data_IF_490803437379
#
_entry.id   IF_490803437379
#
_cell.length_a   1.000
_cell.length_b   1.000
_cell.length_c   1.000
_cell.angle_alpha   90.00
_cell.angle_beta   90.00
_cell.angle_gamma   90.00
#
_symmetry.space_group_name_H-M   'P 1'
#
loop_
_entity.id
_entity.type
_entity.pdbx_description
1 polymer ?
#
# COMPACT_ATOMS: atom_id res chain seq x y z
N UNK A 1 -40.23 -48.28 -37.16
CA UNK A 1 -39.52 -47.08 -38.14
C UNK A 1 -39.20 -45.65 -37.46
N UNK A 2 -38.05 -45.29 -37.74
CA UNK A 2 -37.63 -44.27 -36.64
C UNK A 2 -38.89 -42.99 -36.76
N UNK A 3 -38.55 -41.70 -35.47
CA UNK A 3 -36.72 -41.60 -35.09
C UNK A 3 -37.95 -40.39 -33.82
N UNK A 4 -36.15 -40.72 -33.08
CA UNK A 4 -35.90 -39.86 -31.68
C UNK A 4 -35.35 -38.25 -32.16
N UNK A 5 -35.63 -37.40 -31.50
CA UNK A 5 -34.72 -35.81 -31.27
C UNK A 5 -35.42 -35.79 -29.96
N UNK A 6 -34.45 -35.58 -28.81
CA UNK A 6 -34.57 -35.26 -27.55
C UNK A 6 -34.46 -33.88 -27.45
N UNK A 7 -35.65 -32.94 -26.47
CA UNK A 7 -36.12 -31.67 -26.17
C UNK A 7 -35.18 -31.38 -24.67
N UNK A 8 -33.73 -31.25 -24.28
CA UNK A 8 -33.16 -30.80 -23.64
C UNK A 8 -33.91 -30.30 -22.02
N UNK A 9 -33.07 -31.25 -20.67
CA UNK A 9 -32.99 -30.88 -19.33
C UNK A 9 -32.28 -29.65 -18.67
N UNK A 10 -33.19 -28.69 -18.92
CA UNK A 10 -32.33 -27.69 -18.55
C UNK A 10 -33.39 -26.44 -18.31
N UNK A 11 -34.13 -26.30 -17.03
CA UNK A 11 -35.17 -25.66 -16.37
C UNK A 11 -34.10 -24.75 -15.54
N UNK A 12 -33.45 -23.88 -15.80
CA UNK A 12 -32.94 -22.54 -14.93
C UNK A 12 -33.31 -22.74 -13.21
N UNK A 13 -32.06 -22.82 -12.89
CA UNK A 13 -31.79 -22.43 -11.41
C UNK A 13 -30.20 -22.11 -11.27
N UNK A 14 -29.80 -21.08 -12.10
CA UNK A 14 -28.66 -20.37 -11.47
C UNK A 14 -28.26 -19.16 -10.68
N UNK A 15 -28.47 -19.83 -9.49
CA UNK A 15 -27.99 -18.71 -8.17
C UNK A 15 -27.30 -18.11 -9.07
N UNK A 16 -27.52 -16.48 -9.13
CA UNK A 16 -26.50 -15.55 -9.05
C UNK A 16 -25.70 -15.15 -8.16
N UNK A 17 -24.45 -16.23 -7.67
CA UNK A 17 -23.31 -15.66 -6.83
C UNK A 17 -23.09 -14.29 -7.48
N UNK A 18 -23.58 -13.37 -6.60
CA UNK A 18 -22.94 -12.00 -6.65
C UNK A 18 -21.70 -11.91 -6.46
N UNK A 19 -20.85 -12.22 -6.90
CA UNK A 19 -19.68 -12.04 -6.85
C UNK A 19 -19.16 -11.09 -7.09
N UNK A 20 -19.19 -10.08 -5.78
CA UNK A 20 -18.59 -8.65 -5.96
C UNK A 20 -17.04 -8.71 -6.48
N UNK A 21 -17.57 -7.92 -7.39
CA UNK A 21 -15.88 -7.38 -8.30
C UNK A 21 -15.36 -6.62 -7.30
N UNK A 22 -13.81 -7.28 -7.03
CA UNK A 22 -13.19 -6.39 -6.51
C UNK A 22 -12.71 -5.17 -6.96
N UNK A 23 -13.61 -4.17 -6.72
CA UNK A 23 -13.10 -2.78 -8.09
C UNK A 23 -11.90 -2.51 -7.60
N UNK A 24 -10.69 -2.68 -9.08
CA UNK A 24 -9.58 -2.01 -8.83
C UNK A 24 -9.63 -0.99 -8.42
N UNK A 25 -8.43 -0.63 -7.57
CA UNK A 25 -8.08 0.68 -7.41
C UNK A 25 -7.40 0.94 -8.46
N UNK A 26 -7.38 2.62 -8.10
CA UNK A 26 -6.75 3.02 -9.69
C UNK A 26 -5.33 2.97 -9.97
N UNK A 27 -4.57 3.53 -10.41
CA UNK A 27 -2.73 2.48 -10.31
C UNK A 27 -2.21 2.94 -9.39
N UNK A 28 -1.38 2.63 -8.10
CA UNK A 28 -1.11 3.76 -7.09
C UNK A 28 0.30 4.13 -8.01
N UNK A 29 0.71 5.14 -7.37
CA UNK A 29 1.32 6.00 -7.82
C UNK A 29 3.06 4.97 -6.59
N UNK A 30 2.51 4.92 -5.63
CA UNK A 30 3.86 4.28 -5.03
C UNK A 30 3.39 2.92 -4.92
N UNK A 31 3.73 1.45 -4.83
CA UNK A 31 4.02 -0.37 -5.12
C UNK A 31 3.89 -0.47 -3.33
N UNK A 32 3.23 -1.33 -2.85
CA UNK A 32 3.24 -2.52 -1.71
C UNK A 32 4.23 -2.63 -1.24
N UNK A 33 4.12 -3.03 -0.30
CA UNK A 33 5.79 -3.01 1.44
C UNK A 33 6.73 -4.00 0.15
N UNK A 34 5.74 -5.57 0.45
CA UNK A 34 5.73 -6.76 -0.51
C UNK A 34 6.37 -6.13 -1.85
N UNK A 35 6.01 -5.45 -2.76
CA UNK A 35 6.79 -5.21 -4.28
C UNK A 35 8.20 -4.49 -4.12
N UNK A 36 8.09 -3.63 -2.79
CA UNK A 36 8.93 -2.58 -2.57
C UNK A 36 10.71 -3.31 -2.11
N UNK A 37 9.73 -4.38 -1.03
CA UNK A 37 11.20 -5.16 -0.75
C UNK A 37 11.60 -5.83 -2.02
N UNK A 38 10.82 -6.82 -2.99
CA UNK A 38 10.81 -7.70 -3.90
C UNK A 38 12.19 -6.69 -5.05
N UNK A 39 11.92 -5.27 -5.28
CA UNK A 39 12.62 -4.37 -5.80
C UNK A 39 14.16 -4.13 -4.67
N UNK A 40 13.97 -4.84 -4.04
CA UNK A 40 15.59 -4.75 -3.43
C UNK A 40 15.62 -3.19 -2.60
N UNK A 41 14.33 -2.91 -1.76
CA UNK A 41 14.40 -1.91 -0.77
C UNK A 41 13.70 -2.21 0.55
N UNK A 42 14.70 -2.08 1.04
CA UNK A 42 15.31 -2.45 2.99
C UNK A 42 14.25 -1.76 3.50
N UNK A 43 13.71 -1.84 4.97
CA UNK A 43 12.07 -1.16 5.66
C UNK A 43 13.40 -1.23 6.99
N UNK A 44 13.55 0.05 7.09
CA UNK A 44 13.63 0.17 8.74
C UNK A 44 13.30 1.37 9.55
N UNK A 45 12.88 0.64 10.95
CA UNK A 45 12.31 1.91 11.77
C UNK A 45 13.22 2.50 12.08
N UNK A 46 12.66 4.26 11.86
CA UNK A 46 13.47 5.25 11.94
C UNK A 46 13.57 5.80 14.06
N UNK A 47 14.50 5.98 14.38
CA UNK A 47 15.01 6.34 15.73
C UNK A 47 15.07 7.96 15.24
N UNK A 48 14.56 8.67 16.17
CA UNK A 48 14.90 10.09 16.81
C UNK A 48 16.04 10.11 16.95
N UNK A 49 16.22 11.22 16.70
CA UNK A 49 17.30 11.82 17.74
C UNK A 49 17.46 11.80 19.19
N UNK A 50 18.38 11.92 19.48
CA UNK A 50 18.49 11.80 21.43
C UNK A 50 18.02 12.93 21.62
N UNK A 51 17.28 13.01 22.62
CA UNK A 51 16.21 14.13 23.43
C UNK A 51 15.03 14.96 22.34
N UNK A 52 14.83 14.42 21.22
CA UNK A 52 13.96 14.79 20.47
C UNK A 52 13.03 13.57 20.35
N UNK A 53 11.66 13.82 19.99
CA UNK A 53 10.08 13.28 20.05
C UNK A 53 10.25 12.83 18.18
N UNK A 54 10.41 11.57 18.16
CA UNK A 54 9.81 11.37 16.70
C UNK A 54 8.55 11.60 16.17
N UNK A 55 8.71 12.33 14.87
CA UNK A 55 7.11 12.70 14.12
C UNK A 55 7.02 11.71 13.43
N UNK A 56 5.67 11.40 13.75
CA UNK A 56 5.08 10.26 12.67
C UNK A 56 5.15 10.46 11.26
N UNK A 57 5.40 11.80 10.52
CA UNK A 57 5.56 12.11 9.40
C UNK A 57 7.17 12.18 8.71
N UNK A 58 7.93 11.73 10.01
CA UNK A 58 9.32 12.01 9.39
C UNK A 58 9.98 10.51 8.27
N UNK A 59 9.23 10.28 7.61
CA UNK A 59 9.58 9.26 6.25
C UNK A 59 10.91 9.60 5.79
N UNK A 60 11.81 8.75 5.54
CA UNK A 60 13.03 9.06 4.79
C UNK A 60 13.12 8.10 3.95
N UNK A 61 14.19 8.50 2.73
CA UNK A 61 14.57 7.50 1.75
C UNK A 61 15.95 7.53 1.56
N UNK A 62 16.41 6.52 1.46
CA UNK A 62 18.32 6.83 1.33
C UNK A 62 18.89 5.36 0.57
N UNK A 63 19.97 5.55 -0.16
CA UNK A 63 20.66 4.37 -0.52
C UNK A 63 19.85 3.05 -0.18
N UNK A 64 18.49 3.17 -1.12
CA UNK A 64 18.22 1.86 -0.79
C UNK A 64 16.77 1.54 0.35
N UNK A 65 17.23 2.33 1.43
CA UNK A 65 16.54 1.84 2.87
C UNK A 65 15.45 2.63 3.00
N UNK A 66 14.04 2.68 3.20
CA UNK A 66 12.91 3.46 3.46
C UNK A 66 12.90 3.45 4.99
N UNK A 67 13.09 4.55 5.76
CA UNK A 67 13.03 4.92 7.07
C UNK A 67 11.41 5.06 7.39
N UNK A 68 10.61 4.55 8.40
CA UNK A 68 9.68 4.80 8.60
C UNK A 68 9.58 5.15 10.20
N UNK A 69 9.06 6.00 10.75
CA UNK A 69 8.43 6.01 12.23
C UNK A 69 8.19 5.07 12.63
N UNK A 70 8.10 4.70 14.33
CA UNK A 70 7.29 3.98 14.34
C UNK A 70 5.87 4.21 14.93
N UNK A 71 4.72 3.08 14.45
CA UNK A 71 3.53 3.47 14.72
C UNK A 71 2.74 2.29 15.27
N UNK A 72 2.16 2.42 16.39
CA UNK A 72 1.06 1.97 17.31
C UNK A 72 -0.30 1.59 16.41
N UNK A 73 -0.83 0.92 15.77
CA UNK A 73 -2.38 0.95 15.51
C UNK A 73 -3.18 -0.09 16.36
N UNK A 74 -4.19 0.87 16.61
CA UNK A 74 -5.38 0.50 17.67
C UNK A 74 -6.63 1.18 17.18
N UNK A 75 -7.10 0.49 17.94
CA UNK A 75 -9.16 1.27 17.60
C UNK A 75 -9.27 2.89 17.55
N UNK A 76 -8.46 3.00 18.14
CA UNK A 76 -8.38 4.54 17.96
C UNK A 76 -7.84 5.46 17.04
N UNK A 77 -6.88 4.41 16.48
CA UNK A 77 -5.68 5.25 15.29
C UNK A 77 -6.71 5.50 14.22
N UNK A 78 -7.89 4.77 13.39
CA UNK A 78 -8.60 5.06 12.81
C UNK A 78 -9.42 6.55 12.63
N UNK A 79 -9.73 6.34 13.86
CA UNK A 79 -10.88 7.73 14.32
C UNK A 79 -9.71 8.71 14.19
N UNK A 80 -8.78 8.69 14.48
CA UNK A 80 -7.66 9.52 15.16
C UNK A 80 -7.54 10.43 13.66
N UNK A 81 -6.81 9.27 12.52
CA UNK A 81 -6.34 9.73 11.23
C UNK A 81 -7.43 10.17 10.23
N UNK A 82 -8.48 9.92 10.12
CA UNK A 82 -9.49 10.79 9.41
C UNK A 82 -10.10 11.97 10.09
N UNK A 83 -9.82 11.90 11.30
CA UNK A 83 -10.46 13.34 12.28
C UNK A 83 -9.41 14.34 11.42
N UNK A 84 -7.92 14.09 11.45
CA UNK A 84 -6.96 14.59 11.09
C UNK A 84 -7.16 15.34 9.40
N UNK A 85 -7.29 14.68 9.01
CA UNK A 85 -7.64 14.23 7.21
C UNK A 85 -8.71 15.38 7.09
N UNK A 86 -9.80 15.23 7.66
CA UNK A 86 -11.07 16.11 7.89
C UNK A 86 -10.76 17.38 8.44
N UNK A 87 -9.77 17.62 8.99
CA UNK A 87 -8.88 19.22 9.46
C UNK A 87 -8.63 19.38 8.29
N UNK A 88 -7.47 19.05 7.37
CA UNK A 88 -6.36 19.11 6.62
C UNK A 88 -7.67 19.96 5.23
N UNK A 89 -8.47 19.11 5.10
CA UNK A 89 -9.25 19.44 4.05
C UNK A 89 -10.10 20.27 4.15
N UNK A 90 -10.58 20.28 5.69
CA UNK A 90 -11.74 21.02 5.97
C UNK A 90 -10.85 22.81 6.03
N UNK A 91 -10.18 23.02 6.54
CA UNK A 91 -8.99 24.52 6.48
C UNK A 91 -8.17 24.21 5.64
N UNK A 92 -8.17 25.28 4.53
CA UNK A 92 -6.85 25.55 3.88
C UNK A 92 -5.72 25.74 3.70
N UNK A 93 -5.81 26.37 5.24
CA UNK A 93 -4.61 26.70 5.26
C UNK A 93 -3.24 26.11 6.50
N UNK A 94 -4.32 24.65 6.45
CA UNK A 94 -3.46 23.77 7.26
C UNK A 94 -2.38 22.73 6.75
N UNK A 95 -2.39 22.81 5.34
CA UNK A 95 -1.42 21.83 4.59
C UNK A 95 -2.39 20.38 4.46
N UNK A 96 -1.70 19.31 4.04
CA UNK A 96 -1.87 18.16 3.58
C UNK A 96 -0.99 17.23 4.58
N UNK A 97 0.07 17.22 5.32
CA UNK A 97 0.97 16.35 6.01
C UNK A 97 0.43 15.30 6.17
N UNK A 98 -0.52 15.20 6.94
CA UNK A 98 -1.08 14.18 7.38
C UNK A 98 -2.08 13.32 6.25
N UNK A 99 -2.72 14.29 5.45
CA UNK A 99 -3.36 13.32 4.43
C UNK A 99 -2.25 12.65 3.48
N UNK A 100 -1.20 13.17 3.22
CA UNK A 100 -0.17 12.50 2.32
C UNK A 100 0.43 11.56 3.28
N UNK A 101 1.05 10.94 4.65
CA UNK A 101 1.14 10.44 5.40
C UNK A 101 0.44 9.35 4.94
N UNK A 102 -1.43 9.58 5.49
CA UNK A 102 -1.99 8.18 5.20
C UNK A 102 -2.02 7.92 3.99
N UNK A 103 -2.12 8.44 2.82
CA UNK A 103 -1.87 8.04 1.58
C UNK A 103 -0.70 7.17 1.40
N UNK A 104 0.64 7.20 1.63
CA UNK A 104 1.52 6.47 1.65
C UNK A 104 1.24 6.29 2.74
N UNK A 105 1.00 5.65 3.46
CA UNK A 105 0.51 4.02 4.14
C UNK A 105 -0.24 3.14 3.76
N UNK A 106 -1.57 3.91 2.88
CA UNK A 106 -2.25 2.81 2.35
C UNK A 106 -1.90 2.36 0.89
N UNK A 107 -1.03 3.57 0.42
CA UNK A 107 -0.19 2.73 -0.79
C UNK A 107 0.68 1.24 -0.58
N UNK A 108 1.52 1.88 0.82
CA UNK A 108 2.45 0.59 0.99
C UNK A 108 2.19 -0.70 1.67
N UNK A 109 0.59 -0.60 2.24
CA UNK A 109 -0.26 -1.20 3.29
C UNK A 109 -1.72 -1.97 2.01
N UNK A 110 -1.31 -2.87 1.28
CA UNK A 110 -2.45 -3.60 0.61
C UNK A 110 -2.87 -4.72 1.29
N UNK A 111 -2.25 -5.47 1.92
CA UNK A 111 -2.09 -7.03 2.42
C UNK A 111 -1.92 -7.03 4.00
N UNK A 112 -2.43 -8.20 4.34
CA UNK A 112 -1.61 -8.51 5.35
C UNK A 112 -0.52 -8.71 5.67
N UNK A 113 0.23 -9.63 4.34
CA UNK A 113 1.50 -9.60 4.29
C UNK A 113 2.60 -8.23 4.32
N UNK A 114 2.29 -7.24 3.81
CA UNK A 114 2.71 -5.77 3.79
C UNK A 114 2.86 -5.62 5.40
N UNK A 115 1.70 -5.19 6.02
CA UNK A 115 1.61 -5.57 7.30
C UNK A 115 2.94 -6.41 8.34
N UNK A 116 2.71 -7.74 7.97
CA UNK A 116 3.50 -8.30 7.94
C UNK A 116 5.62 -7.83 8.08
N UNK A 117 5.72 -7.50 7.28
CA UNK A 117 6.89 -6.86 6.94
C UNK A 117 7.20 -5.58 7.88
N UNK A 118 6.58 -4.72 8.08
CA UNK A 118 6.33 -3.60 8.91
C UNK A 118 6.90 -3.48 10.10
N UNK A 119 5.51 -5.16 10.98
CA UNK A 119 5.87 -5.47 12.12
C UNK A 119 7.14 -6.16 12.02
N UNK A 120 7.70 -7.03 11.19
CA UNK A 120 8.75 -7.44 11.57
C UNK A 120 10.03 -6.32 11.51
N UNK A 121 9.81 -5.56 10.55
CA UNK A 121 11.11 -4.33 11.12
C UNK A 121 11.16 -3.26 12.48
N UNK A 122 9.91 -3.52 12.93
CA UNK A 122 9.75 -2.94 14.26
C UNK A 122 9.31 -1.73 13.80
N UNK A 123 8.68 -1.26 12.59
CA UNK A 123 7.87 -0.48 12.35
C UNK A 123 6.11 -0.07 12.61
N UNK A 124 5.73 -1.01 12.26
CA UNK A 124 4.42 -1.08 12.87
C UNK A 124 3.97 -1.90 14.17
N UNK A 125 3.46 -1.36 15.17
CA UNK A 125 2.78 -2.39 16.17
C UNK A 125 1.13 -2.56 16.19
N UNK A 126 0.92 -3.67 15.99
CA UNK A 126 -0.44 -4.39 15.65
C UNK A 126 -1.33 -4.72 16.81
N UNK A 127 -2.28 -3.55 17.98
CA UNK A 127 -2.87 -4.02 18.81
C UNK A 127 -4.56 -4.20 18.24
N UNK A 128 -4.46 -4.30 16.76
CA UNK A 128 -5.83 -4.20 16.38
C UNK A 128 -5.93 -6.38 16.23
N UNK A 129 -6.82 -7.54 16.30
CA UNK A 129 -6.86 -8.87 16.29
C UNK A 129 -6.14 -9.39 15.12
N UNK A 130 -5.65 -9.15 14.00
CA UNK A 130 -4.85 -9.35 12.85
C UNK A 130 -4.54 -8.57 12.19
N UNK A 131 -3.50 -8.83 11.05
CA UNK A 131 -2.82 -8.53 10.25
C UNK A 131 -3.46 -7.49 9.23
N UNK A 132 -4.72 -8.54 8.95
CA UNK A 132 -5.90 -8.10 8.10
C UNK A 132 -6.70 -6.90 8.46
N UNK A 133 -6.92 -7.07 9.38
CA UNK A 133 -7.58 -5.40 10.09
C UNK A 133 -6.52 -4.57 10.14
N UNK A 134 -5.61 -4.60 10.48
CA UNK A 134 -4.53 -3.19 10.10
C UNK A 134 -4.47 -2.92 8.55
N UNK A 135 -4.10 -3.77 7.67
CA UNK A 135 -4.27 -3.97 6.40
C UNK A 135 -5.91 -2.92 5.53
N UNK A 136 -7.10 -3.54 6.24
CA UNK A 136 -7.93 -3.08 6.13
C UNK A 136 -8.58 -1.34 6.62
N UNK A 137 -7.87 -1.29 7.47
CA UNK A 137 -8.21 -0.15 8.39
C UNK A 137 -7.16 0.83 7.14
N UNK A 138 -6.39 1.37 6.93
CA UNK A 138 -5.83 1.78 6.10
C UNK A 138 -6.17 1.71 4.83
N UNK A 139 -6.69 0.31 4.05
CA UNK A 139 -7.58 0.72 2.39
C UNK A 139 -8.89 1.08 3.12
N UNK A 140 -9.47 1.48 3.89
CA UNK A 140 -10.79 2.26 4.44
C UNK A 140 -10.58 3.86 4.15
N UNK A 141 -9.29 3.75 5.09
CA UNK A 141 -8.79 5.51 5.82
C UNK A 141 -8.90 6.50 4.44
N UNK A 142 -8.45 5.76 3.58
CA UNK A 142 -8.16 7.09 2.05
C UNK A 142 -9.34 6.98 1.64
N UNK A 143 -10.08 6.39 1.56
CA UNK A 143 -11.53 6.13 0.86
C UNK A 143 -12.24 7.61 0.60
N UNK A 144 -11.92 7.96 -0.98
CA UNK A 144 -12.63 9.13 -1.03
C UNK A 144 -12.12 10.45 -0.59
N UNK A 145 -9.94 10.28 0.00
CA UNK A 145 -9.28 11.49 -0.09
C UNK A 145 -8.55 11.27 -1.34
N UNK A 146 -8.92 12.30 -1.86
CA UNK A 146 -8.10 12.87 -3.35
C UNK A 146 -6.91 14.21 -2.84
N UNK A 147 -5.49 13.39 -2.74
CA UNK A 147 -4.62 14.27 -2.96
C UNK A 147 -3.72 14.07 -4.50
N UNK A 148 -3.63 15.45 -5.21
CA UNK A 148 -2.89 15.53 -5.36
C UNK A 148 -1.10 15.12 -5.65
N UNK A 149 -0.65 14.46 -6.84
CA UNK A 149 1.08 13.63 -6.02
C UNK A 149 2.02 15.09 -6.15
N UNK A 150 2.07 15.73 -6.76
CA UNK A 150 2.62 17.24 -6.84
C UNK A 150 2.41 18.04 -5.36
N UNK A 151 1.51 17.62 -4.49
CA UNK A 151 1.08 18.28 -3.38
C UNK A 151 1.54 17.24 -2.14
N UNK A 152 2.36 16.14 -2.71
CA UNK A 152 2.46 15.09 -1.53
C UNK A 152 4.11 15.99 -0.51
N UNK A 153 3.47 16.19 1.00
CA UNK A 153 4.68 16.84 1.31
C UNK A 153 6.24 16.27 1.07
N UNK A 154 6.37 15.04 0.69
CA UNK A 154 7.26 14.41 1.01
C UNK A 154 7.96 13.73 -0.23
N UNK A 155 7.03 14.40 -1.57
CA UNK A 155 7.12 14.18 -3.02
C UNK A 155 8.26 13.49 -3.36
N UNK A 156 9.51 14.47 -2.83
CA UNK A 156 10.96 14.14 -3.15
C UNK A 156 11.58 12.77 -2.64
N UNK A 157 11.19 11.96 -1.80
CA UNK A 157 11.65 11.19 -0.67
C UNK A 157 10.91 10.33 -1.71
N UNK A 158 9.50 10.14 -2.70
CA UNK A 158 8.29 9.01 -2.98
C UNK A 158 9.11 9.18 -4.61
N UNK A 159 9.52 10.07 -5.23
CA UNK A 159 9.94 10.11 -6.39
C UNK A 159 11.23 9.65 -6.51
N UNK A 160 12.38 9.63 -5.67
CA UNK A 160 13.76 8.70 -5.40
C UNK A 160 13.22 7.36 -5.11
N UNK A 161 12.38 6.68 -4.29
CA UNK A 161 12.32 5.49 -4.15
C UNK A 161 11.30 5.17 -5.10
N UNK A 162 10.46 5.47 -5.96
CA UNK A 162 9.82 5.02 -7.22
C UNK A 162 11.17 4.35 -8.16
N UNK A 163 11.93 5.53 -8.50
CA UNK A 163 12.89 5.81 -9.74
C UNK A 163 13.59 4.36 -9.09
N UNK A 164 13.99 4.24 -8.38
CA UNK A 164 15.30 3.35 -7.15
C UNK A 164 14.47 2.08 -7.56
N UNK A 165 12.98 1.68 -7.26
CA UNK A 165 12.53 0.32 -7.51
C UNK A 165 12.31 -0.04 -9.12
N UNK A 166 12.21 0.71 -9.97
CA UNK A 166 12.03 1.22 -11.19
C UNK A 166 13.34 0.88 -12.21
N UNK A 167 14.41 1.34 -12.18
CA UNK A 167 15.71 0.67 -12.22
C UNK A 167 16.34 -0.45 -11.51
N UNK A 168 15.74 -0.71 -10.51
CA UNK A 168 16.24 -2.15 -9.91
C UNK A 168 15.64 -3.44 -10.92
N UNK A 169 14.47 -3.24 -10.85
CA UNK A 169 13.11 -3.90 -11.66
C UNK A 169 13.84 -4.29 -13.00
N UNK A 170 14.29 -3.11 -13.69
CA UNK A 170 14.59 -3.03 -15.36
C UNK A 170 16.10 -4.16 -15.28
N UNK A 171 17.20 -3.54 -14.37
CA UNK A 171 18.21 -4.48 -14.19
C UNK A 171 17.97 -5.82 -14.07
N UNK A 172 17.21 -6.20 -13.20
CA UNK A 172 16.69 -7.59 -12.91
C UNK A 172 15.86 -8.37 -14.23
N UNK A 173 15.38 -7.87 -15.00
CA UNK A 173 14.99 -7.97 -15.98
C UNK A 173 15.73 -8.65 -17.24
N UNK A 174 16.64 -7.37 -17.26
CA UNK A 174 17.72 -7.59 -18.55
C UNK A 174 18.42 -8.31 -18.20
N UNK A 175 19.31 -8.54 -17.02
CA UNK A 175 19.88 -10.03 -16.20
C UNK A 175 19.31 -11.44 -16.43
N UNK A 176 18.26 -11.25 -16.00
CA UNK A 176 17.16 -12.63 -16.34
C UNK A 176 17.06 -13.07 -18.00
N UNK A 177 17.30 -11.74 -18.70
CA UNK A 177 16.56 -11.57 -20.19
C UNK A 177 17.98 -12.67 -20.59
N UNK A 178 19.34 -11.88 -20.16
CA UNK A 178 20.62 -12.26 -20.79
C UNK A 178 21.22 -13.87 -20.40
N UNK A 179 20.59 -14.16 -19.18
CA UNK A 179 21.19 -15.38 -18.36
C UNK A 179 20.57 -16.68 -18.68
N UNK A 180 19.01 -16.15 -18.79
CA UNK A 180 17.94 -17.69 -18.99
C UNK A 180 17.23 -17.74 -20.19
N UNK A 181 17.18 -16.10 -21.01
CA UNK A 181 16.31 -16.52 -22.22
C UNK A 181 17.25 -16.46 -23.67
N UNK A 182 18.84 -16.16 -23.34
CA UNK A 182 19.84 -15.76 -24.29
C UNK A 182 20.32 -17.42 -25.24
N UNK A 183 19.75 -18.42 -24.64
CA UNK A 183 20.09 -19.56 -25.49
C UNK A 183 18.82 -19.75 -26.45
N UNK A 184 18.87 -20.41 -27.34
CA UNK A 184 17.91 -20.71 -28.80
C UNK A 184 17.43 -22.26 -28.60
#
# INVERSE_FOLDING_TARGET
MCRFIDEDPSRTLLHKVNGRSEKSKAPREIPCATELRAAGIEFKKKVAPQGKTASYLNVSFRDGTLEIPFLSVDETTSPQLRNLIALEQGCGNVGNHFTSYCLFMDNIINTAGDVAILRSCGILENKLGGDAEVANLFNSLCKGTRLKYERHYNKETFEEMVAFSEFAHNEWRASLVHNYFSNP
#
